data_IF_543717876411
#
_entry.id   IF_543717876411
#
_cell.length_a   1.000
_cell.length_b   1.000
_cell.length_c   1.000
_cell.angle_alpha   90.00
_cell.angle_beta   90.00
_cell.angle_gamma   90.00
#
_symmetry.space_group_name_H-M   'P 1'
#
loop_
_entity.id
_entity.type
_entity.pdbx_description
1 polymer ?
#
# COMPACT_ATOMS: atom_id res chain seq x y z
N UNK A 1 20.08 27.89 10.08
CA UNK A 1 20.15 27.90 11.92
C UNK A 1 19.59 26.88 12.33
N UNK A 2 19.95 25.90 13.17
CA UNK A 2 21.87 25.66 13.19
C UNK A 2 21.94 23.89 13.74
N UNK A 3 23.29 24.00 13.60
CA UNK A 3 23.90 23.29 14.67
C UNK A 3 22.85 22.07 15.00
N UNK A 4 23.26 20.85 15.56
CA UNK A 4 24.28 19.99 16.07
C UNK A 4 24.29 19.90 17.68
N UNK A 5 24.17 18.97 17.98
CA UNK A 5 25.19 18.34 19.07
C UNK A 5 25.09 17.44 20.17
N UNK A 6 25.50 15.98 20.32
CA UNK A 6 25.52 15.35 21.56
C UNK A 6 26.98 13.93 20.74
N UNK A 7 27.69 13.42 21.21
CA UNK A 7 28.37 12.79 22.34
C UNK A 7 27.79 11.10 22.02
N UNK A 8 29.05 10.37 22.43
CA UNK A 8 30.53 10.30 23.16
C UNK A 8 30.81 8.68 22.98
N UNK A 9 32.20 8.57 23.47
CA UNK A 9 32.90 7.40 23.88
C UNK A 9 34.18 6.89 22.52
N UNK A 10 35.82 7.52 22.56
CA UNK A 10 36.53 6.26 23.33
C UNK A 10 37.03 5.23 23.03
N UNK A 11 38.28 4.68 22.76
CA UNK A 11 39.63 4.69 23.12
C UNK A 11 40.21 3.89 22.79
N UNK A 12 41.39 4.02 22.34
CA UNK A 12 43.06 4.81 23.05
C UNK A 12 43.85 4.68 22.13
N UNK A 13 45.33 5.42 22.45
CA UNK A 13 46.48 5.32 22.44
C UNK A 13 47.25 4.56 21.09
N UNK A 14 48.38 4.73 20.41
CA UNK A 14 49.87 6.32 20.42
C UNK A 14 51.33 4.93 21.28
N UNK A 15 52.26 5.11 20.70
CA UNK A 15 52.85 6.45 20.46
C UNK A 15 53.88 6.18 18.83
N UNK A 16 54.19 7.39 17.39
CA UNK A 16 54.88 8.28 17.81
C UNK A 16 56.50 7.63 17.72
N UNK A 17 57.49 8.03 16.71
CA UNK A 17 58.16 9.13 17.36
C UNK A 17 58.99 9.44 15.64
N UNK A 18 59.79 10.57 15.34
CA UNK A 18 60.17 11.43 14.38
C UNK A 18 61.46 12.18 14.54
N UNK A 19 62.47 11.90 14.11
CA UNK A 19 63.82 13.06 13.95
C UNK A 19 64.74 12.74 13.37
N UNK A 20 65.26 13.90 12.92
CA UNK A 20 66.78 13.94 11.60
C UNK A 20 68.21 14.23 12.44
N UNK A 21 69.15 14.40 11.81
CA UNK A 21 70.46 15.16 12.56
C UNK A 21 71.32 14.83 11.25
N UNK A 22 71.80 15.91 10.44
CA UNK A 22 73.31 16.69 10.19
C UNK A 22 74.44 15.94 10.37
N UNK A 23 75.20 16.58 8.87
CA UNK A 23 76.58 17.30 8.66
C UNK A 23 77.77 16.51 8.20
N UNK A 24 78.31 17.14 6.80
CA UNK A 24 79.56 17.35 6.33
C UNK A 24 80.91 16.29 6.55
N UNK A 25 81.83 16.09 5.57
CA UNK A 25 83.57 16.82 5.80
C UNK A 25 83.96 16.01 4.23
N UNK A 26 84.44 17.49 3.24
CA UNK A 26 85.86 17.63 2.64
C UNK A 26 86.96 16.94 1.83
N UNK A 27 87.37 17.55 1.61
CA UNK A 27 88.10 17.87 0.20
C UNK A 27 89.66 17.60 0.55
N UNK A 28 90.80 17.20 -0.58
CA UNK A 28 92.37 17.33 -0.47
C UNK A 28 92.87 17.22 -2.11
N UNK A 29 93.82 17.81 -1.91
CA UNK A 29 94.72 17.68 -3.14
C UNK A 29 96.39 17.92 -2.74
N UNK A 30 97.54 17.23 -3.53
CA UNK A 30 98.67 17.89 -4.30
C UNK A 30 99.85 17.65 -3.95
N UNK A 31 100.77 17.10 -4.51
CA UNK A 31 102.17 17.48 -4.22
C UNK A 31 103.20 17.01 -5.41
N UNK A 32 104.64 16.89 -6.30
CA UNK A 32 105.41 18.22 -6.04
C UNK A 32 106.88 17.96 -6.63
N UNK A 33 107.29 19.47 -7.08
CA UNK A 33 108.67 19.25 -7.68
C UNK A 33 109.57 19.74 -7.26
N UNK A 34 110.93 19.27 -7.48
CA UNK A 34 112.21 20.19 -6.11
C UNK A 34 113.57 19.56 -6.91
N UNK A 35 113.84 19.14 -8.18
CA UNK A 35 115.07 18.75 -9.17
C UNK A 35 115.86 19.91 -9.01
N UNK A 36 115.15 21.06 -9.20
CA UNK A 36 116.31 22.20 -9.70
C UNK A 36 117.75 23.02 -8.50
N UNK A 37 116.94 23.03 -7.38
CA UNK A 37 117.95 23.23 -6.33
C UNK A 37 119.60 22.58 -6.11
N UNK A 38 119.25 21.39 -6.17
CA UNK A 38 120.44 20.98 -5.92
C UNK A 38 121.89 20.98 -7.40
N UNK A 39 121.68 21.84 -8.13
CA UNK A 39 122.33 21.76 -9.40
C UNK A 39 123.17 23.03 -9.53
N UNK A 40 122.73 24.01 -8.63
CA UNK A 40 123.44 25.13 -8.32
C UNK A 40 124.48 25.37 -7.55
N UNK A 41 124.55 24.15 -6.77
CA UNK A 41 125.59 24.16 -5.68
C UNK A 41 127.16 23.37 -6.11
N UNK A 42 126.70 22.37 -6.84
CA UNK A 42 127.81 21.51 -7.40
C UNK A 42 128.45 22.62 -8.62
N UNK A 43 128.80 23.51 -9.63
CA UNK A 43 128.90 24.55 -10.29
C UNK A 43 129.85 25.35 -9.34
N UNK A 44 129.52 26.10 -7.94
CA UNK A 44 130.62 26.48 -7.11
C UNK A 44 132.06 26.24 -6.85
N UNK A 45 131.79 25.21 -6.89
CA UNK A 45 133.13 24.46 -6.12
C UNK A 45 134.36 24.29 -6.77
N UNK A 46 133.88 24.06 -8.25
CA UNK A 46 134.70 23.60 -9.41
C UNK A 46 135.78 24.92 -9.90
N UNK A 47 135.03 25.79 -9.64
CA UNK A 47 135.70 27.94 -9.66
C UNK A 47 136.70 28.06 -8.93
N UNK A 48 136.73 27.34 -7.85
CA UNK A 48 137.25 27.95 -6.40
C UNK A 48 138.76 27.17 -6.55
N UNK A 49 138.57 26.15 -7.13
CA UNK A 49 140.07 25.20 -7.33
C UNK A 49 140.56 25.24 -8.46
N UNK A 50 140.20 26.14 -9.48
CA UNK A 50 140.27 26.48 -11.03
C UNK A 50 141.42 27.94 -9.95
N UNK A 51 141.13 29.00 -9.60
CA UNK A 51 141.63 30.31 -8.99
C UNK A 51 143.15 29.54 -8.18
N UNK A 52 142.67 28.67 -6.96
CA UNK A 52 144.09 27.84 -6.43
C UNK A 52 145.16 28.00 -7.29
N UNK A 53 144.81 27.00 -8.46
CA UNK A 53 145.64 26.54 -9.85
C UNK A 53 146.34 27.28 -10.50
N UNK A 54 145.85 28.79 -10.48
CA UNK A 54 146.23 30.18 -11.13
C UNK A 54 147.48 30.71 -10.22
N UNK A 55 146.96 30.44 -8.84
CA UNK A 55 147.95 31.39 -7.98
C UNK A 55 148.98 30.92 -7.68
N UNK A 56 149.49 29.57 -8.00
CA UNK A 56 150.17 28.44 -7.98
C UNK A 56 151.20 29.04 -8.94
N UNK A 57 151.05 29.00 -10.21
CA UNK A 57 151.56 29.50 -11.16
C UNK A 57 152.42 30.70 -11.13
N UNK A 58 151.86 31.74 -10.41
CA UNK A 58 152.27 33.48 -10.32
C UNK A 58 153.61 33.42 -9.32
N UNK A 59 153.58 32.35 -8.62
CA UNK A 59 154.49 32.44 -7.50
C UNK A 59 156.00 32.10 -8.33
N UNK A 60 155.92 31.13 -9.19
CA UNK A 60 157.12 30.19 -9.69
C UNK A 60 158.15 30.81 -11.13
N UNK A 61 157.78 31.93 -11.17
CA UNK A 61 158.13 33.30 -12.36
C UNK A 61 158.94 34.04 -11.61
N UNK A 62 159.68 34.68 -10.21
CA UNK A 62 159.80 35.52 -9.50
C UNK A 62 161.23 35.55 -9.56
N UNK A 63 161.71 34.50 -9.27
CA UNK A 63 163.49 34.32 -8.76
C UNK A 63 163.97 33.32 -9.80
N UNK A 64 165.42 33.73 -10.03
CA UNK A 64 166.34 32.46 -10.92
C UNK A 64 167.25 32.42 -10.23
N UNK A 65 167.72 31.47 -10.05
CA UNK A 65 169.03 30.76 -10.89
C UNK A 65 168.69 28.52 -10.28
N UNK A 66 169.52 28.00 -11.33
CA UNK A 66 169.22 26.72 -11.32
C UNK A 66 168.53 25.64 -10.38
N UNK A 67 167.65 24.82 -11.40
CA UNK A 67 167.28 24.17 -12.12
C UNK A 67 168.21 22.84 -11.80
N UNK A 68 167.60 21.51 -11.21
CA UNK A 68 167.86 20.21 -11.47
C UNK A 68 167.08 19.12 -10.62
N UNK A 69 165.82 19.13 -10.98
CA UNK A 69 164.85 17.82 -10.89
C UNK A 69 163.53 18.05 -11.63
N UNK A 70 163.00 18.70 -12.09
CA UNK A 70 161.67 19.34 -12.93
C UNK A 70 160.79 17.89 -14.01
N UNK A 71 160.56 17.09 -13.27
CA UNK A 71 159.52 16.11 -13.90
C UNK A 71 158.66 15.73 -13.25
N UNK A 72 159.33 14.97 -11.88
CA UNK A 72 157.85 14.30 -11.29
C UNK A 72 156.22 14.85 -10.79
N UNK A 73 156.80 16.25 -11.00
CA UNK A 73 155.77 17.08 -9.67
C UNK A 73 154.55 18.00 -10.96
N UNK A 74 154.69 17.82 -12.29
CA UNK A 74 153.89 18.58 -12.90
C UNK A 74 152.75 17.60 -13.71
N UNK A 75 153.84 16.17 -14.12
CA UNK A 75 152.85 15.00 -14.89
C UNK A 75 151.59 14.26 -14.91
N UNK A 76 152.01 14.21 -12.96
CA UNK A 76 151.30 12.93 -12.09
C UNK A 76 150.14 13.34 -12.30
N UNK A 77 149.67 14.03 -11.56
CA UNK A 77 148.33 14.94 -11.52
C UNK A 77 147.34 15.02 -12.65
N UNK A 78 148.05 15.35 -13.74
CA UNK A 78 147.38 15.58 -15.30
C UNK A 78 146.78 13.60 -15.77
N UNK A 79 147.76 12.93 -15.56
CA UNK A 79 147.21 11.44 -15.79
C UNK A 79 145.61 11.56 -15.36
N UNK A 80 145.75 11.35 -14.13
CA UNK A 80 144.37 11.00 -12.87
C UNK A 80 143.06 11.61 -13.88
N UNK A 81 143.24 12.89 -13.93
CA UNK A 81 142.50 13.72 -14.43
C UNK A 81 141.47 12.61 -15.99
N UNK A 82 142.38 12.72 -16.64
CA UNK A 82 142.26 12.06 -18.03
C UNK A 82 141.55 10.60 -17.39
N UNK A 83 141.56 10.01 -16.75
CA UNK A 83 141.32 8.67 -16.54
C UNK A 83 139.66 8.90 -15.58
N UNK A 84 139.64 10.21 -14.99
CA UNK A 84 138.35 10.26 -14.38
C UNK A 84 137.58 10.69 -15.31
N UNK A 85 138.09 11.41 -16.35
CA UNK A 85 137.10 11.90 -17.34
C UNK A 85 136.35 11.07 -18.22
N UNK A 86 137.50 10.32 -18.44
CA UNK A 86 136.79 8.78 -19.42
C UNK A 86 135.96 8.04 -18.74
N UNK A 87 135.86 7.70 -17.26
CA UNK A 87 134.94 7.49 -16.38
C UNK A 87 133.44 7.73 -16.62
N UNK A 88 133.90 9.29 -16.27
CA UNK A 88 132.34 10.25 -16.31
C UNK A 88 132.05 10.16 -17.36
N UNK A 89 132.28 9.83 -18.75
CA UNK A 89 131.39 10.28 -20.21
C UNK A 89 131.19 8.69 -20.43
N UNK A 90 131.74 7.70 -19.29
CA UNK A 90 130.88 6.22 -19.76
C UNK A 90 129.63 6.30 -19.00
N UNK A 91 129.74 6.72 -17.75
CA UNK A 91 128.32 6.52 -16.89
C UNK A 91 127.37 7.56 -17.26
N UNK A 92 127.74 8.58 -17.88
CA UNK A 92 127.05 9.21 -18.51
C UNK A 92 126.70 9.13 -19.89
N UNK A 93 126.84 8.45 -20.55
CA UNK A 93 126.35 7.88 -22.34
C UNK A 93 125.48 6.78 -21.48
N UNK A 94 125.38 5.75 -20.09
CA UNK A 94 124.58 4.82 -19.35
C UNK A 94 123.50 5.34 -18.42
N UNK A 95 123.66 6.78 -18.17
CA UNK A 95 122.44 7.14 -17.98
C UNK A 95 121.43 7.57 -18.42
N UNK A 96 122.11 8.15 -19.88
CA UNK A 96 121.13 8.69 -20.89
C UNK A 96 120.28 8.00 -21.28
N UNK A 97 121.15 6.74 -22.12
CA UNK A 97 120.38 5.17 -22.70
C UNK A 97 119.19 4.69 -22.42
N UNK A 98 119.47 4.86 -20.64
CA UNK A 98 118.45 4.18 -19.89
C UNK A 98 117.22 5.19 -19.51
N UNK A 99 117.60 6.61 -20.00
CA UNK A 99 115.95 7.20 -20.06
C UNK A 99 114.90 6.70 -21.59
N UNK A 100 115.69 6.84 -22.31
CA UNK A 100 115.61 6.99 -23.62
C UNK A 100 114.23 6.18 -24.01
N UNK A 101 114.53 4.57 -23.38
CA UNK A 101 114.24 3.46 -23.53
C UNK A 101 112.18 3.57 -22.60
N UNK A 102 112.26 4.18 -21.96
CA UNK A 102 110.72 4.22 -20.41
C UNK A 102 110.02 4.88 -21.28
N UNK A 103 110.46 6.31 -21.44
CA UNK A 103 109.52 7.50 -22.28
C UNK A 103 108.53 7.10 -22.98
N UNK A 104 109.32 6.19 -24.48
CA UNK A 104 109.03 5.60 -25.34
C UNK A 104 107.47 4.65 -25.48
N UNK A 105 108.40 3.81 -23.77
CA UNK A 105 106.95 2.38 -23.96
C UNK A 105 105.83 2.81 -22.93
N UNK A 106 106.31 4.30 -22.82
CA UNK A 106 104.80 4.67 -21.56
C UNK A 106 103.79 5.34 -22.51
N UNK A 107 104.63 5.88 -24.00
CA UNK A 107 103.56 7.10 -24.26
C UNK A 107 103.36 6.21 -25.35
N UNK A 108 103.37 5.34 -26.16
CA UNK A 108 102.68 3.87 -27.02
C UNK A 108 101.52 3.28 -25.46
N UNK A 109 102.05 2.95 -24.22
CA UNK A 109 100.80 2.91 -23.64
C UNK A 109 99.59 3.43 -23.25
N UNK A 110 99.95 5.10 -22.91
CA UNK A 110 98.98 6.22 -22.96
C UNK A 110 98.11 6.03 -23.93
N UNK A 111 98.83 5.98 -25.02
CA UNK A 111 98.07 6.31 -26.84
C UNK A 111 97.25 5.35 -26.56
N UNK A 112 97.53 3.97 -26.46
CA UNK A 112 96.64 2.49 -26.87
C UNK A 112 95.85 2.78 -25.47
N UNK A 113 95.84 3.06 -24.10
CA UNK A 113 94.59 3.00 -23.27
C UNK A 113 93.71 4.44 -23.45
N UNK A 114 93.94 5.71 -24.23
CA UNK A 114 92.89 6.68 -24.61
C UNK A 114 92.51 5.96 -26.00
N UNK A 115 93.24 5.03 -27.16
CA UNK A 115 92.29 4.35 -27.63
C UNK A 115 91.20 3.82 -27.37
N UNK A 116 91.50 2.58 -26.63
CA UNK A 116 91.03 1.81 -25.91
C UNK A 116 89.83 2.35 -25.21
N UNK A 117 89.85 3.07 -23.88
CA UNK A 117 89.31 4.26 -23.55
C UNK A 117 88.22 4.60 -24.26
N UNK A 118 88.26 5.08 -25.72
CA UNK A 118 87.33 6.08 -26.63
C UNK A 118 86.82 5.00 -27.55
N UNK A 119 87.77 3.64 -27.64
CA UNK A 119 86.74 2.77 -28.36
C UNK A 119 86.01 2.26 -27.52
N UNK A 120 85.93 1.72 -25.97
CA UNK A 120 85.48 1.57 -25.42
C UNK A 120 84.09 2.44 -25.25
N UNK A 121 84.19 3.64 -25.33
CA UNK A 121 83.27 4.88 -24.83
C UNK A 121 82.29 5.38 -26.09
N UNK A 122 82.86 5.14 -27.33
CA UNK A 122 82.28 5.30 -28.46
C UNK A 122 81.46 3.89 -28.36
N UNK A 123 82.04 2.62 -28.10
CA UNK A 123 81.12 1.52 -28.48
C UNK A 123 79.88 1.66 -27.23
N UNK A 124 80.50 2.28 -26.05
CA UNK A 124 79.10 2.58 -25.07
C UNK A 124 77.90 3.66 -26.06
N UNK A 125 78.49 4.23 -26.09
CA UNK A 125 77.68 5.71 -26.83
C UNK A 125 77.03 5.36 -27.89
N UNK A 126 77.48 4.26 -28.70
CA UNK A 126 76.94 3.45 -30.11
C UNK A 126 75.60 2.81 -29.45
N UNK A 127 75.69 1.89 -28.33
CA UNK A 127 74.79 1.19 -27.66
C UNK A 127 73.98 1.88 -26.97
N UNK A 128 74.41 2.94 -26.42
CA UNK A 128 73.32 3.77 -25.67
C UNK A 128 72.57 4.62 -26.95
N UNK A 129 73.16 4.82 -27.89
CA UNK A 129 72.64 5.56 -29.61
C UNK A 129 71.51 4.66 -29.84
N UNK A 130 71.98 3.37 -30.27
CA UNK A 130 71.28 2.32 -30.63
C UNK A 130 69.81 1.85 -29.88
N UNK A 131 70.38 1.75 -28.32
CA UNK A 131 68.98 1.57 -27.52
C UNK A 131 67.80 2.53 -27.25
N UNK A 132 68.56 3.80 -27.40
CA UNK A 132 67.45 4.92 -27.51
C UNK A 132 66.69 5.04 -29.11
N UNK A 133 67.87 4.92 -29.78
CA UNK A 133 66.47 4.50 -31.16
C UNK A 133 65.65 3.64 -31.84
N UNK A 134 66.08 2.40 -30.59
CA UNK A 134 65.01 1.37 -30.43
C UNK A 134 63.88 1.89 -29.91
N UNK A 135 64.23 2.77 -28.52
CA UNK A 135 62.90 3.02 -27.60
C UNK A 135 62.78 4.10 -28.32
N UNK A 136 62.74 4.89 -28.67
CA UNK A 136 62.10 5.57 -29.76
C UNK A 136 61.24 5.40 -30.33
N UNK A 137 62.07 4.38 -31.19
CA UNK A 137 60.21 3.57 -32.07
C UNK A 137 59.68 2.67 -31.66
N UNK A 138 60.37 2.15 -30.61
CA UNK A 138 59.12 1.53 -29.62
C UNK A 138 58.11 2.61 -29.34
N UNK A 139 58.29 3.84 -28.80
CA UNK A 139 57.03 4.93 -28.32
C UNK A 139 56.53 5.51 -29.40
N UNK A 140 57.59 5.54 -30.56
CA UNK A 140 56.17 5.96 -31.63
C UNK A 140 55.85 4.81 -31.97
N UNK A 141 55.65 3.96 -32.04
CA UNK A 141 55.20 2.73 -32.32
C UNK A 141 53.81 2.53 -31.34
N UNK A 142 54.14 2.66 -30.17
CA UNK A 142 53.08 2.44 -28.36
C UNK A 142 52.17 3.77 -29.26
N UNK A 143 52.64 5.04 -29.99
CA UNK A 143 52.05 6.54 -29.73
C UNK A 143 50.80 5.61 -31.20
N UNK A 144 51.54 5.29 -31.94
CA UNK A 144 50.56 5.17 -33.39
C UNK A 144 49.12 3.83 -32.87
N UNK A 145 49.76 2.88 -32.40
CA UNK A 145 48.99 1.90 -32.08
C UNK A 145 48.22 2.21 -30.34
N UNK A 146 47.90 3.73 -30.03
CA UNK A 146 46.82 4.41 -29.01
C UNK A 146 46.44 5.51 -30.02
N UNK A 147 46.64 5.49 -31.40
CA UNK A 147 46.10 6.80 -31.51
C UNK A 147 44.51 6.27 -31.83
N UNK A 148 44.25 5.39 -32.05
CA UNK A 148 42.60 4.76 -32.49
C UNK A 148 42.32 4.64 -31.33
N UNK A 149 42.73 4.53 -29.68
CA UNK A 149 42.13 4.25 -28.32
C UNK A 149 41.70 6.39 -28.03
N UNK A 150 42.39 7.11 -28.76
CA UNK A 150 41.93 8.44 -28.58
C UNK A 150 40.79 8.55 -29.57
N UNK A 151 40.28 8.12 -30.28
CA UNK A 151 39.27 8.33 -31.16
C UNK A 151 38.07 7.49 -30.24
N UNK A 152 38.13 6.75 -29.58
CA UNK A 152 37.33 5.76 -28.68
C UNK A 152 37.33 4.74 -29.16
N UNK A 153 38.16 3.93 -30.37
CA UNK A 153 38.27 2.69 -30.60
C UNK A 153 38.61 1.82 -28.98
N UNK A 154 37.73 1.03 -29.04
CA UNK A 154 38.28 -0.01 -28.35
C UNK A 154 38.59 -1.66 -28.80
N UNK A 155 38.36 -1.69 -30.27
CA UNK A 155 38.57 -2.92 -30.96
C UNK A 155 40.62 -2.85 -31.08
N UNK A 156 40.71 -2.18 -31.05
CA UNK A 156 42.48 -2.04 -31.09
C UNK A 156 43.13 -2.80 -29.84
N UNK A 157 44.31 -3.57 -29.76
CA UNK A 157 45.48 -4.03 -28.83
C UNK A 157 46.93 -3.44 -29.14
N UNK A 158 47.14 -2.91 -28.16
CA UNK A 158 48.67 -2.27 -28.43
C UNK A 158 50.10 -3.64 -28.24
N UNK A 159 50.82 -3.69 -29.12
CA UNK A 159 51.03 -5.06 -29.08
C UNK A 159 52.70 -5.04 -28.14
N UNK A 160 52.30 -6.26 -26.91
CA UNK A 160 53.20 -6.70 -26.02
C UNK A 160 54.54 -6.94 -26.69
N UNK A 161 55.57 -6.30 -26.48
CA UNK A 161 56.43 -6.71 -26.98
C UNK A 161 58.14 -6.63 -25.51
N UNK A 162 58.90 -7.74 -25.93
CA UNK A 162 59.96 -7.50 -24.54
C UNK A 162 60.91 -6.86 -24.94
N UNK A 163 60.45 -5.48 -25.59
CA UNK A 163 61.10 -3.78 -25.36
C UNK A 163 60.90 -3.15 -24.43
N UNK A 164 61.50 -1.97 -23.79
CA UNK A 164 61.03 -0.72 -22.53
C UNK A 164 59.57 -0.55 -22.61
N UNK A 165 58.87 -0.96 -23.74
CA UNK A 165 57.27 -0.31 -24.03
C UNK A 165 56.53 -1.34 -23.44
N UNK A 166 56.76 -2.61 -23.55
CA UNK A 166 56.01 -3.50 -23.40
C UNK A 166 54.93 -3.88 -22.28
N UNK A 167 55.74 -3.51 -20.87
CA UNK A 167 54.94 -3.90 -19.45
C UNK A 167 53.70 -2.40 -20.04
N UNK A 168 54.08 -1.32 -20.92
CA UNK A 168 53.14 0.05 -20.73
C UNK A 168 51.75 -0.86 -21.52
N UNK A 169 52.36 -1.16 -22.99
CA UNK A 169 51.35 -1.78 -23.61
C UNK A 169 50.54 -2.63 -22.98
N UNK A 170 50.87 -3.93 -21.96
CA UNK A 170 50.30 -4.36 -21.16
C UNK A 170 49.21 -4.08 -20.18
N UNK A 171 49.62 -2.76 -19.72
CA UNK A 171 48.84 -2.15 -18.67
C UNK A 171 48.14 -1.31 -19.42
N UNK A 172 48.11 -0.92 -20.60
CA UNK A 172 46.94 -0.70 -21.32
C UNK A 172 46.52 -0.96 -22.10
N UNK A 173 46.42 -2.16 -22.30
CA UNK A 173 45.65 -3.42 -22.98
C UNK A 173 44.85 -4.12 -22.17
N UNK A 174 45.09 -3.64 -20.67
CA UNK A 174 44.40 -4.18 -19.35
C UNK A 174 43.45 -3.10 -19.38
N UNK A 175 43.60 -1.75 -19.26
CA UNK A 175 42.87 -0.73 -19.31
C UNK A 175 41.99 -0.94 -20.53
N UNK A 176 42.32 -1.31 -21.59
CA UNK A 176 40.82 -1.36 -22.69
C UNK A 176 40.09 -2.27 -21.95
N UNK A 177 40.67 -3.62 -21.95
CA UNK A 177 39.72 -4.27 -21.04
C UNK A 177 38.69 -3.57 -20.23
N UNK A 178 39.35 -3.23 -19.74
CA UNK A 178 38.33 -2.30 -18.48
C UNK A 178 37.34 -1.06 -18.81
N UNK A 179 38.08 -0.86 -19.82
CA UNK A 179 36.76 0.18 -20.84
C UNK A 179 35.72 -0.48 -21.56
N UNK A 180 36.44 -1.44 -22.32
CA UNK A 180 35.52 -2.78 -22.68
C UNK A 180 34.31 -3.40 -22.40
N UNK A 181 34.43 -3.79 -20.87
CA UNK A 181 33.69 -4.45 -19.93
C UNK A 181 32.72 -3.27 -19.59
N UNK A 182 33.44 -2.00 -19.40
CA UNK A 182 32.40 -1.10 -18.37
C UNK A 182 31.58 -0.21 -19.65
N UNK A 183 31.90 -0.27 -20.97
CA UNK A 183 31.28 0.66 -21.93
C UNK A 183 29.84 -0.55 -22.54
N UNK A 184 30.25 -2.30 -22.22
CA UNK A 184 29.43 -3.50 -22.39
C UNK A 184 28.17 -3.08 -21.52
N UNK A 185 28.67 -3.07 -20.21
CA UNK A 185 27.67 -3.18 -19.23
C UNK A 185 27.08 -1.47 -19.03
N UNK A 186 27.84 -1.25 -19.34
CA UNK A 186 26.71 0.49 -19.70
C UNK A 186 25.42 0.33 -20.73
N UNK A 187 25.66 -0.26 -22.16
CA UNK A 187 24.92 -0.25 -23.04
C UNK A 187 23.85 -1.55 -22.55
N UNK A 188 23.73 -2.32 -22.30
CA UNK A 188 23.50 -3.88 -21.69
C UNK A 188 22.97 -3.04 -20.36
N UNK A 189 23.00 -1.83 -19.66
CA UNK A 189 22.11 -1.61 -18.48
C UNK A 189 21.30 -0.82 -19.03
N UNK A 190 21.31 0.52 -20.17
CA UNK A 190 20.67 0.73 -20.29
C UNK A 190 19.66 1.00 -21.21
N UNK A 191 19.71 -0.39 -21.92
CA UNK A 191 18.63 -0.92 -22.82
C UNK A 191 17.94 -1.84 -21.85
N UNK A 192 18.49 -2.28 -20.80
CA UNK A 192 17.31 -2.68 -19.55
C UNK A 192 16.46 -1.73 -18.99
N UNK A 193 17.42 -1.02 -18.87
CA UNK A 193 16.23 0.82 -18.22
C UNK A 193 15.28 1.31 -19.21
N UNK A 194 15.42 0.91 -20.26
CA UNK A 194 14.70 1.51 -21.57
C UNK A 194 13.44 0.24 -21.61
N UNK A 195 13.65 -1.06 -21.47
CA UNK A 195 12.50 -1.88 -21.70
C UNK A 195 11.73 -1.98 -20.69
N UNK A 196 12.60 -1.90 -19.22
CA UNK A 196 11.34 -1.79 -18.03
C UNK A 196 10.77 -0.57 -17.82
N UNK A 197 11.45 0.77 -18.47
CA UNK A 197 10.46 1.93 -18.56
C UNK A 197 9.47 1.70 -19.78
N UNK A 198 9.68 1.56 -20.80
CA UNK A 198 8.58 1.02 -21.56
C UNK A 198 7.39 0.13 -20.93
N UNK A 199 7.72 -0.56 -20.38
CA UNK A 199 6.64 -1.61 -19.59
C UNK A 199 6.01 -1.11 -18.45
N UNK A 200 7.18 -0.52 -17.98
CA UNK A 200 6.23 0.75 -16.89
C UNK A 200 5.02 1.47 -17.26
N UNK A 201 5.81 2.04 -17.86
CA UNK A 201 4.96 2.83 -19.38
C UNK A 201 3.25 2.51 -20.06
N UNK A 202 3.10 1.27 -20.28
CA UNK A 202 2.19 0.35 -20.79
C UNK A 202 1.07 0.53 -19.30
N UNK A 203 2.00 -0.33 -18.45
CA UNK A 203 1.00 -0.03 -16.97
C UNK A 203 0.67 0.95 -16.22
N UNK A 204 1.09 1.95 -16.63
CA UNK A 204 0.60 3.46 -16.02
C UNK A 204 -0.13 4.03 -16.60
N UNK A 205 -0.33 3.23 -18.26
CA UNK A 205 -1.48 3.70 -19.13
C UNK A 205 -2.85 3.06 -18.68
N UNK A 206 -2.33 1.45 -18.44
CA UNK A 206 -3.59 0.76 -18.10
C UNK A 206 -4.30 0.99 -16.89
N UNK A 207 -3.36 1.52 -15.99
CA UNK A 207 -3.77 1.85 -14.70
C UNK A 207 -4.68 3.32 -14.86
N UNK A 208 -4.61 4.11 -15.93
CA UNK A 208 -5.06 4.88 -15.95
C UNK A 208 -6.45 5.16 -16.36
N UNK A 209 -6.38 4.07 -17.34
CA UNK A 209 -7.62 3.26 -18.02
C UNK A 209 -8.29 2.40 -17.06
N UNK A 210 -7.81 1.80 -16.44
CA UNK A 210 -8.84 1.24 -15.16
C UNK A 210 -9.66 2.47 -13.64
N UNK A 211 -8.70 3.32 -13.03
CA UNK A 211 -9.02 4.40 -12.60
C UNK A 211 -9.89 5.55 -13.35
N UNK A 212 -10.70 5.47 -14.38
CA UNK A 212 -11.32 6.36 -14.95
C UNK A 212 -12.58 5.37 -14.97
N UNK A 213 -12.69 4.27 -15.14
CA UNK A 213 -13.44 3.09 -15.24
C UNK A 213 -14.27 3.13 -13.78
N UNK A 214 -13.36 3.03 -12.93
CA UNK A 214 -13.72 3.04 -11.75
C UNK A 214 -14.72 4.50 -11.44
N UNK A 215 -14.03 5.52 -11.46
CA UNK A 215 -14.84 6.70 -11.60
C UNK A 215 -16.46 6.81 -12.21
N UNK A 216 -16.52 6.17 -13.09
CA UNK A 216 -17.66 6.13 -13.36
C UNK A 216 -18.73 4.86 -12.81
N UNK A 217 -17.79 4.09 -12.07
CA UNK A 217 -18.40 2.89 -11.74
C UNK A 217 -19.11 3.59 -10.53
N UNK A 218 -18.05 4.17 -9.73
CA UNK A 218 -18.26 5.23 -8.37
C UNK A 218 -19.59 6.02 -8.32
N UNK A 219 -19.91 6.72 -9.72
CA UNK A 219 -20.88 7.20 -10.28
C UNK A 219 -22.17 6.94 -9.95
N UNK A 220 -21.90 6.07 -10.27
CA UNK A 220 -23.34 4.80 -10.45
C UNK A 220 -23.94 4.64 -9.54
N UNK A 221 -22.77 3.84 -8.75
CA UNK A 221 -23.07 3.02 -7.63
C UNK A 221 -24.03 4.35 -6.46
N UNK A 222 -22.94 5.71 -6.53
CA UNK A 222 -23.68 7.06 -5.90
C UNK A 222 -24.84 7.38 -5.91
N UNK A 223 -25.61 7.12 -7.60
CA UNK A 223 -26.72 7.31 -8.04
C UNK A 223 -27.64 6.73 -7.72
N UNK A 224 -27.09 5.33 -7.67
CA UNK A 224 -27.94 4.01 -6.92
C UNK A 224 -28.53 4.17 -5.42
N UNK A 225 -27.65 4.71 -4.73
CA UNK A 225 -27.63 4.99 -3.14
C UNK A 225 -28.38 6.09 -2.96
N UNK A 226 -28.68 7.37 -3.45
CA UNK A 226 -29.56 8.31 -4.17
C UNK A 226 -30.77 7.85 -4.26
N UNK A 227 -31.03 7.00 -5.47
CA UNK A 227 -32.36 6.47 -5.42
C UNK A 227 -32.77 5.89 -4.02
N UNK A 228 -32.29 4.98 -3.51
CA UNK A 228 -32.37 4.12 -2.36
C UNK A 228 -32.41 5.04 -1.31
N UNK A 229 -31.84 6.27 -1.03
CA UNK A 229 -32.50 7.01 -0.08
C UNK A 229 -34.23 7.50 -0.08
N UNK A 230 -34.29 8.11 -1.42
CA UNK A 230 -35.74 8.64 -1.95
C UNK A 230 -36.83 7.35 -1.65
N UNK A 231 -35.97 5.76 -1.82
CA UNK A 231 -37.03 4.72 -2.01
C UNK A 231 -36.98 4.69 -0.80
N UNK A 232 -36.45 4.38 0.44
CA UNK A 232 -36.24 4.23 2.25
C UNK A 232 -37.57 5.30 2.68
N UNK A 233 -37.49 6.53 2.16
CA UNK A 233 -37.95 7.73 2.55
C UNK A 233 -39.77 7.48 2.42
N UNK A 234 -40.00 7.30 0.91
CA UNK A 234 -41.07 7.09 0.17
C UNK A 234 -42.08 5.56 1.60
N UNK A 235 -41.09 4.54 1.96
CA UNK A 235 -41.01 3.33 2.74
C UNK A 235 -41.33 3.58 4.30
N UNK A 236 -40.71 5.12 5.08
CA UNK A 236 -41.16 5.13 5.91
C UNK A 236 -42.14 6.19 6.01
N UNK A 237 -42.49 6.62 5.15
CA UNK A 237 -43.69 7.73 5.22
C UNK A 237 -44.92 6.88 4.79
N UNK A 238 -44.86 5.85 3.91
CA UNK A 238 -46.00 4.18 3.93
C UNK A 238 -46.17 3.72 5.12
N UNK A 239 -45.45 3.48 5.76
CA UNK A 239 -45.05 3.23 6.94
C UNK A 239 -46.05 3.67 8.16
N UNK A 240 -45.27 5.12 8.64
CA UNK A 240 -46.70 5.93 9.30
C UNK A 240 -48.27 6.24 8.90
N UNK A 241 -48.42 6.36 7.41
CA UNK A 241 -49.69 5.94 7.52
C UNK A 241 -50.33 4.82 7.48
N UNK A 242 -49.72 3.77 7.01
CA UNK A 242 -50.38 2.55 7.76
C UNK A 242 -50.63 2.60 9.13
N UNK A 243 -49.50 2.97 9.82
CA UNK A 243 -49.88 2.66 11.16
C UNK A 243 -51.27 3.35 11.86
N UNK A 244 -51.49 4.89 11.41
CA UNK A 244 -52.50 5.69 11.30
C UNK A 244 -53.74 5.09 10.80
N UNK A 245 -53.65 4.49 9.81
CA UNK A 245 -54.76 3.16 9.17
C UNK A 245 -54.88 2.04 10.33
N UNK A 246 -54.37 1.33 10.73
CA UNK A 246 -54.10 0.25 11.54
C UNK A 246 -54.14 1.39 13.19
N UNK A 247 -54.04 2.19 13.68
CA UNK A 247 -55.11 2.72 14.98
C UNK A 247 -56.47 2.92 14.84
N UNK A 248 -56.72 3.52 13.20
CA UNK A 248 -57.98 3.91 13.18
C UNK A 248 -58.81 2.13 13.35
N UNK A 249 -58.20 1.30 12.74
CA UNK A 249 -58.96 0.53 12.25
C UNK A 249 -59.07 -0.05 13.54
N UNK A 250 -58.39 -0.12 15.21
CA UNK A 250 -58.35 -0.89 16.31
C UNK A 250 -59.37 0.29 16.92
N UNK A 251 -59.68 1.50 16.90
CA UNK A 251 -60.90 2.62 17.24
C UNK A 251 -62.04 2.17 16.58
N UNK A 252 -62.13 1.38 15.31
CA UNK A 252 -63.53 1.32 14.71
C UNK A 252 -63.86 -0.04 15.26
N UNK A 253 -62.97 -1.36 15.74
CA UNK A 253 -63.62 -1.97 15.95
C UNK A 253 -64.07 -2.29 17.37
N UNK A 254 -63.49 -1.14 18.72
CA UNK A 254 -63.81 -1.06 19.41
C UNK A 254 -65.03 -0.52 19.73
N UNK A 255 -65.47 0.32 18.69
CA UNK A 255 -66.94 1.18 19.05
C UNK A 255 -68.06 0.09 18.25
N UNK A 256 -67.42 -0.60 17.27
CA UNK A 256 -68.54 -1.32 16.74
C UNK A 256 -68.86 -2.48 17.98
N UNK A 257 -67.86 -3.21 18.60
CA UNK A 257 -68.08 -3.74 19.56
C UNK A 257 -68.63 -3.33 21.17
N UNK A 258 -68.97 -2.35 21.34
CA UNK A 258 -69.77 -1.85 22.33
C UNK A 258 -71.13 -1.68 21.79
N UNK A 259 -71.04 -1.25 20.28
CA UNK A 259 -72.67 -1.08 19.54
C UNK A 259 -73.44 -2.86 19.73
N UNK A 260 -72.42 -3.61 19.49
CA UNK A 260 -72.76 -5.16 19.43
C UNK A 260 -72.88 -5.63 20.45
N UNK A 261 -72.14 -5.31 22.05
CA UNK A 261 -72.73 -5.68 23.47
C UNK A 261 -73.94 -4.71 23.57
N UNK A 262 -74.65 -3.80 23.39
CA UNK A 262 -75.36 -2.83 23.80
C UNK A 262 -76.97 -3.34 22.95
N UNK A 263 -76.54 -4.20 21.63
CA UNK A 263 -77.73 -5.32 21.11
C UNK A 263 -78.20 -6.07 21.38
N UNK A 264 -76.71 -6.68 21.99
CA UNK A 264 -76.78 -8.18 22.98
C UNK A 264 -77.67 -8.01 24.21
N UNK A 265 -77.48 -6.64 25.16
CA UNK A 265 -78.13 -6.63 26.27
C UNK A 265 -79.44 -6.17 26.23
N UNK A 266 -79.65 -5.62 24.95
CA UNK A 266 -81.29 -5.24 24.28
C UNK A 266 -81.90 -6.31 23.89
N UNK A 267 -81.77 -7.59 23.11
CA UNK A 267 -82.10 -9.02 23.04
C UNK A 267 -82.39 -9.53 24.16
N UNK A 268 -81.57 -9.54 25.13
CA UNK A 268 -81.96 -9.83 26.75
C UNK A 268 -83.17 -9.44 27.38
N UNK A 269 -83.21 -7.87 26.74
CA UNK A 269 -84.27 -6.97 27.61
C UNK A 269 -85.53 -7.30 27.32
N UNK A 270 -85.62 -8.08 25.55
CA UNK A 270 -86.81 -8.18 24.97
C UNK A 270 -87.10 -9.66 25.14
N UNK A 271 -86.31 -10.63 25.39
CA UNK A 271 -86.37 -11.72 25.57
C UNK A 271 -87.19 -12.32 27.24
N UNK A 272 -86.92 -11.31 28.33
CA UNK A 272 -87.32 -10.98 29.45
C UNK A 272 -88.68 -10.37 29.52
N UNK A 273 -88.85 -9.51 28.91
CA UNK A 273 -90.25 -9.07 28.27
C UNK A 273 -91.17 -10.02 27.90
N UNK A 274 -90.78 -11.06 26.59
CA UNK A 274 -91.68 -11.69 25.97
C UNK A 274 -92.01 -12.85 27.27
N UNK A 275 -90.88 -13.72 28.22
CA UNK A 275 -90.88 -14.43 29.18
C UNK A 275 -92.32 -13.57 30.29
N UNK A 276 -92.24 -12.22 30.71
CA UNK A 276 -92.87 -11.48 31.07
C UNK A 276 -94.25 -11.43 30.65
N UNK A 277 -94.43 -11.35 29.37
CA UNK A 277 -95.80 -11.16 28.73
C UNK A 277 -96.55 -12.65 28.24
N UNK A 278 -95.94 -13.91 28.83
CA UNK A 278 -95.91 -15.12 27.83
C UNK A 278 -96.72 -15.81 29.22
N UNK A 279 -96.07 -15.20 30.66
CA UNK A 279 -96.91 -15.32 32.14
C UNK A 279 -98.16 -14.74 32.22
N UNK A 280 -98.78 -13.27 31.63
CA UNK A 280 -99.44 -13.07 31.72
C UNK A 280 -100.50 -13.83 30.55
N UNK A 281 -100.68 -14.27 28.97
CA UNK A 281 -101.43 -14.62 28.65
C UNK A 281 -101.49 -16.30 28.85
N UNK A 282 -100.53 -16.68 29.55
CA UNK A 282 -100.85 -18.14 29.88
C UNK A 282 -102.19 -18.35 31.27
N UNK A 283 -101.99 -16.78 32.29
CA UNK A 283 -102.49 -16.39 33.10
C UNK A 283 -104.27 -16.44 32.55
N UNK A 284 -104.23 -15.58 31.80
CA UNK A 284 -105.51 -15.17 30.75
C UNK A 284 -106.01 -16.57 30.43
N UNK A 285 -105.44 -17.49 29.69
CA UNK A 285 -105.85 -18.81 29.42
C UNK A 285 -106.12 -19.48 30.60
N UNK A 286 -105.95 -19.68 31.92
CA UNK A 286 -106.17 -20.33 32.78
C UNK A 286 -107.22 -19.80 33.63
N UNK A 287 -107.68 -18.05 33.50
CA UNK A 287 -108.88 -17.97 34.01
C UNK A 287 -109.90 -17.96 32.97
N UNK A 288 -109.68 -18.00 31.88
CA UNK A 288 -110.74 -18.36 30.33
C UNK A 288 -110.93 -20.16 30.54
N UNK A 289 -110.42 -20.54 31.12
CA UNK A 289 -110.82 -22.16 31.76
C UNK A 289 -111.88 -21.87 32.53
N UNK A 290 -111.39 -21.14 33.43
CA UNK A 290 -112.29 -21.38 34.76
C UNK A 290 -113.83 -20.46 34.39
N UNK A 291 -113.99 -19.27 33.97
CA UNK A 291 -115.13 -18.90 32.96
C UNK A 291 -115.77 -19.94 31.99
N UNK A 292 -114.80 -20.70 31.37
CA UNK A 292 -115.86 -21.58 30.88
C UNK A 292 -116.25 -22.87 31.69
N UNK A 293 -115.63 -23.22 32.29
CA UNK A 293 -116.29 -24.22 33.12
C UNK A 293 -117.52 -23.67 34.11
N UNK A 294 -117.65 -22.06 34.43
CA UNK A 294 -118.78 -21.46 35.27
C UNK A 294 -119.48 -21.49 33.96
N UNK A 295 -119.44 -21.24 32.87
CA UNK A 295 -120.46 -21.29 31.89
C UNK A 295 -121.10 -22.27 31.43
N UNK A 296 -120.51 -23.50 31.35
CA UNK A 296 -121.13 -25.08 31.44
C UNK A 296 -121.98 -25.26 32.10
N UNK A 297 -121.44 -24.77 33.82
CA UNK A 297 -122.47 -25.07 34.97
C UNK A 297 -123.69 -23.72 35.03
N UNK A 298 -123.63 -22.55 34.40
CA UNK A 298 -124.68 -21.75 34.29
C UNK A 298 -125.89 -22.27 33.14
N UNK A 299 -125.57 -23.23 31.93
CA UNK A 299 -125.82 -23.74 30.93
C UNK A 299 -126.77 -25.02 31.62
N UNK A 300 -126.16 -25.68 32.24
CA UNK A 300 -126.92 -27.04 33.41
C UNK A 300 -127.70 -26.22 34.22
N UNK A 301 -127.60 -25.46 34.68
CA UNK A 301 -128.64 -24.74 35.38
C UNK A 301 -129.91 -23.96 34.56
N UNK A 302 -129.41 -23.63 34.00
CA UNK A 302 -130.44 -23.38 32.83
C UNK A 302 -131.42 -24.25 32.03
N UNK A 303 -130.59 -25.30 31.80
CA UNK A 303 -131.75 -26.31 31.37
C UNK A 303 -132.52 -27.55 32.51
N UNK A 304 -131.64 -27.68 33.56
CA UNK A 304 -132.51 -28.15 34.36
C UNK A 304 -133.77 -27.11 34.97
N UNK A 305 -133.39 -25.65 35.54
CA UNK A 305 -134.63 -24.53 35.53
C UNK A 305 -136.09 -24.61 34.48
N UNK A 306 -135.41 -24.78 32.49
CA UNK A 306 -136.16 -25.08 31.66
C UNK A 306 -137.06 -26.26 31.66
N UNK A 307 -136.65 -27.63 32.02
CA UNK A 307 -137.28 -28.73 32.71
C UNK A 307 -137.80 -28.44 33.94
N UNK A 308 -137.74 -27.39 34.97
CA UNK A 308 -138.36 -27.77 36.40
C UNK A 308 -139.73 -26.79 36.10
N UNK A 309 -139.29 -25.78 35.33
CA UNK A 309 -140.30 -24.93 34.46
C UNK A 309 -141.25 -25.91 33.90
N UNK A 310 -140.68 -26.25 32.49
CA UNK A 310 -141.68 -27.27 32.00
C UNK A 310 -142.89 -28.44 32.82
N UNK A 311 -142.31 -28.29 33.79
CA UNK A 311 -143.23 -29.38 34.87
C UNK A 311 -143.77 -28.51 35.65
N UNK A 312 -143.41 -27.54 36.04
CA UNK A 312 -144.87 -26.77 36.80
C UNK A 312 -145.39 -26.58 35.89
N UNK A 313 -145.71 -26.23 34.56
CA UNK A 313 -146.83 -25.62 33.10
C UNK A 313 -147.55 -26.69 32.88
N UNK A 314 -147.23 -28.35 33.04
CA UNK A 314 -147.76 -29.48 33.20
C UNK A 314 -148.69 -29.34 34.25
N UNK A 315 -148.31 -29.17 35.50
CA UNK A 315 -148.85 -29.33 36.82
C UNK A 315 -149.96 -28.10 36.83
N UNK A 316 -149.83 -26.98 36.81
CA UNK A 316 -150.47 -25.92 36.29
C UNK A 316 -151.67 -26.23 35.55
N UNK A 317 -151.35 -26.54 34.32
CA UNK A 317 -152.31 -27.21 33.58
C UNK A 317 -153.17 -27.87 34.02
N UNK A 318 -153.18 -29.00 34.67
CA UNK A 318 -153.89 -30.00 35.26
C UNK A 318 -154.54 -29.51 36.17
N UNK A 319 -154.37 -28.40 37.35
CA UNK A 319 -154.83 -27.73 37.80
C UNK A 319 -155.94 -26.89 37.45
N UNK A 320 -156.33 -26.76 36.06
CA UNK A 320 -157.28 -25.97 35.62
C UNK A 320 -157.22 -24.27 35.84
N UNK A 321 -158.24 -23.51 36.14
CA UNK A 321 -158.57 -22.26 36.67
C UNK A 321 -158.13 -21.94 37.59
N UNK A 322 -157.63 -22.71 38.68
CA UNK A 322 -157.07 -22.81 40.05
C UNK A 322 -155.66 -22.58 39.51
N UNK A 323 -154.77 -23.65 38.61
CA UNK A 323 -153.41 -23.13 38.45
C UNK A 323 -153.18 -22.46 37.58
N UNK A 324 -154.50 -21.40 36.91
CA UNK A 324 -153.87 -20.25 35.63
C UNK A 324 -152.88 -19.40 35.77
N UNK A 325 -153.02 -18.54 37.31
CA UNK A 325 -151.81 -17.94 37.68
C UNK A 325 -150.63 -18.59 37.82
N UNK A 326 -150.15 -19.61 37.92
CA UNK A 326 -148.65 -20.75 37.97
C UNK A 326 -148.78 -20.65 36.68
N UNK A 327 -149.65 -21.03 35.67
CA UNK A 327 -149.22 -21.55 34.44
C UNK A 327 -148.50 -20.37 33.85
N UNK A 328 -148.48 -18.93 33.67
CA UNK A 328 -147.93 -17.80 33.43
C UNK A 328 -146.93 -17.53 34.11
N UNK A 329 -147.04 -17.98 35.09
CA UNK A 329 -145.41 -17.95 35.55
C UNK A 329 -143.91 -19.26 35.44
N UNK A 330 -144.97 -20.27 35.34
CA UNK A 330 -144.27 -21.40 34.70
C UNK A 330 -144.11 -20.95 33.26
N UNK A 331 -144.31 -20.45 32.38
CA UNK A 331 -144.64 -19.97 30.64
C UNK A 331 -143.13 -19.17 30.72
N UNK A 332 -143.06 -18.07 31.75
CA UNK A 332 -142.09 -16.74 31.54
C UNK A 332 -140.89 -17.61 32.08
N UNK A 333 -141.08 -18.84 33.56
CA UNK A 333 -139.39 -19.03 33.82
C UNK A 333 -139.11 -19.84 32.77
N UNK A 334 -139.63 -20.65 32.28
CA UNK A 334 -139.25 -21.43 30.77
C UNK A 334 -138.44 -20.63 29.81
N UNK A 335 -138.87 -19.62 29.16
CA UNK A 335 -138.93 -18.64 28.53
C UNK A 335 -137.43 -17.86 28.91
N UNK A 336 -137.16 -17.28 30.12
CA UNK A 336 -136.27 -16.78 30.75
C UNK A 336 -134.86 -17.94 31.04
N UNK A 337 -135.36 -19.44 31.09
CA UNK A 337 -134.62 -20.45 31.37
C UNK A 337 -133.88 -20.54 29.39
N UNK A 338 -134.51 -20.80 28.83
CA UNK A 338 -134.41 -20.61 26.98
C UNK A 338 -133.48 -19.56 26.41
N UNK A 339 -133.90 -18.56 27.19
CA UNK A 339 -133.10 -17.06 27.08
C UNK A 339 -131.58 -16.98 27.19
N UNK A 340 -131.58 -17.60 28.98
CA UNK A 340 -129.97 -17.80 29.37
C UNK A 340 -129.42 -18.51 29.02
N UNK A 341 -130.17 -20.10 28.20
CA UNK A 341 -129.38 -20.89 27.86
C UNK A 341 -128.46 -20.88 26.54
N UNK A 342 -129.33 -20.12 25.81
CA UNK A 342 -128.74 -19.11 24.55
C UNK A 342 -127.74 -18.12 24.50
N UNK A 343 -127.78 -17.08 26.14
CA UNK A 343 -127.17 -16.21 26.51
C UNK A 343 -125.49 -16.75 27.10
N UNK A 344 -125.74 -18.07 27.78
CA UNK A 344 -124.29 -19.06 27.73
C UNK A 344 -123.63 -19.70 26.85
N UNK A 345 -124.65 -20.11 25.44
CA UNK A 345 -123.55 -20.83 24.35
C UNK A 345 -123.64 -19.64 23.37
N UNK A 346 -123.57 -18.31 23.82
CA UNK A 346 -122.71 -17.25 23.25
C UNK A 346 -121.46 -16.64 23.78
N UNK A 347 -121.58 -16.92 25.11
CA UNK A 347 -120.31 -17.01 26.37
C UNK A 347 -119.45 -18.05 26.01
N UNK A 348 -120.27 -18.96 25.57
CA UNK A 348 -119.38 -20.25 25.30
C UNK A 348 -118.15 -20.50 24.20
N UNK A 349 -118.91 -19.58 23.48
CA UNK A 349 -118.56 -19.62 21.86
C UNK A 349 -117.16 -18.71 22.08
N UNK A 350 -117.35 -17.46 22.81
CA UNK A 350 -116.13 -16.80 23.10
C UNK A 350 -115.08 -17.19 23.51
N UNK A 351 -115.81 -17.60 24.94
CA UNK A 351 -114.64 -18.18 26.01
C UNK A 351 -113.76 -19.25 24.74
N UNK A 352 -114.23 -19.75 23.91
CA UNK A 352 -113.07 -20.90 23.14
C UNK A 352 -112.90 -20.26 22.15
N UNK A 353 -112.85 -19.15 21.90
CA UNK A 353 -112.56 -18.25 20.60
C UNK A 353 -111.15 -17.48 21.96
N UNK A 354 -111.01 -16.97 23.04
CA UNK A 354 -110.47 -16.95 23.69
C UNK A 354 -109.34 -17.58 24.16
N UNK A 355 -109.62 -18.54 24.65
CA UNK A 355 -108.91 -20.05 24.55
C UNK A 355 -108.26 -20.93 23.68
N UNK A 356 -108.49 -20.27 22.15
CA UNK A 356 -107.64 -20.63 21.03
C UNK A 356 -106.71 -19.16 20.54
N UNK A 357 -107.04 -18.33 21.14
CA UNK A 357 -106.16 -17.09 20.65
C UNK A 357 -105.23 -17.60 21.86
N UNK A 358 -105.69 -17.23 23.01
CA UNK A 358 -104.20 -17.57 23.70
C UNK A 358 -103.55 -18.37 24.07
N UNK A 359 -103.55 -19.66 23.25
CA UNK A 359 -103.22 -21.25 22.57
C UNK A 359 -102.20 -20.28 21.89
N UNK A 360 -102.56 -19.80 20.70
CA UNK A 360 -101.81 -18.96 19.79
C UNK A 360 -100.77 -18.44 19.80
N UNK A 361 -101.04 -17.24 20.63
CA UNK A 361 -100.15 -16.00 21.58
C UNK A 361 -99.34 -17.10 22.59
N UNK A 362 -99.20 -18.11 22.92
CA UNK A 362 -97.91 -18.58 23.68
C UNK A 362 -97.18 -18.95 22.87
N UNK A 363 -97.90 -19.81 21.55
CA UNK A 363 -96.86 -20.50 20.79
C UNK A 363 -96.15 -19.36 19.88
N UNK A 364 -96.73 -18.38 19.65
CA UNK A 364 -96.15 -17.20 18.78
C UNK A 364 -94.79 -16.71 19.85
N UNK A 365 -95.05 -16.29 21.10
CA UNK A 365 -94.80 -15.46 22.12
C UNK A 365 -92.87 -16.79 22.62
N UNK A 366 -93.09 -18.21 22.36
CA UNK A 366 -92.36 -19.48 22.08
C UNK A 366 -91.32 -19.28 20.90
N UNK A 367 -91.92 -18.90 19.93
CA UNK A 367 -91.47 -18.54 18.51
C UNK A 367 -90.49 -17.75 18.67
N UNK A 368 -90.79 -16.26 19.05
CA UNK A 368 -90.15 -15.25 19.15
C UNK A 368 -89.40 -15.24 20.17
N UNK A 369 -89.32 -16.24 20.87
CA UNK A 369 -87.81 -16.54 22.41
C UNK A 369 -86.95 -17.05 21.44
N UNK A 370 -87.15 -18.46 20.78
CA UNK A 370 -86.00 -18.43 20.15
C UNK A 370 -85.19 -17.68 18.76
N UNK A 371 -86.06 -16.93 17.91
CA UNK A 371 -85.48 -16.31 17.24
C UNK A 371 -84.82 -14.66 17.91
N UNK A 372 -85.11 -14.89 19.10
CA UNK A 372 -84.42 -13.77 20.06
C UNK A 372 -83.23 -14.02 20.70
N UNK A 373 -83.13 -15.08 20.89
CA UNK A 373 -81.94 -16.14 21.25
C UNK A 373 -81.25 -16.13 20.03
N UNK A 374 -81.75 -16.64 19.06
CA UNK A 374 -80.69 -16.72 18.03
C UNK A 374 -80.27 -15.39 17.63
N UNK A 375 -81.20 -14.30 17.43
CA UNK A 375 -80.54 -12.96 17.57
C UNK A 375 -79.13 -12.30 18.18
N UNK A 376 -79.82 -13.01 19.46
CA UNK A 376 -78.59 -12.73 20.41
C UNK A 376 -77.20 -13.61 20.09
N UNK A 377 -77.65 -14.63 19.69
CA UNK A 377 -76.15 -15.28 19.79
C UNK A 377 -75.18 -14.85 18.40
N UNK A 378 -76.31 -14.21 17.28
CA UNK A 378 -75.58 -13.74 15.96
C UNK A 378 -75.16 -12.24 16.17
N UNK A 379 -75.03 -11.67 16.99
CA UNK A 379 -74.81 -10.39 17.75
C UNK A 379 -73.19 -10.81 18.07
N UNK A 380 -73.32 -12.06 19.24
CA UNK A 380 -72.12 -12.22 20.02
C UNK A 380 -71.13 -12.75 18.98
N UNK A 381 -71.75 -14.21 17.80
CA UNK A 381 -70.68 -13.74 16.97
C UNK A 381 -69.64 -12.81 16.38
N UNK A 382 -70.39 -11.83 15.59
CA UNK A 382 -70.05 -10.48 15.24
C UNK A 382 -69.34 -9.96 16.23
N UNK A 383 -69.71 -9.86 17.63
CA UNK A 383 -68.59 -9.07 18.86
C UNK A 383 -67.17 -9.86 18.96
N UNK A 384 -66.68 -11.11 18.90
CA UNK A 384 -66.16 -11.61 18.49
C UNK A 384 -65.18 -11.57 17.61
N UNK A 385 -65.68 -11.14 16.37
CA UNK A 385 -65.02 -11.18 15.27
C UNK A 385 -64.70 -9.69 15.05
N UNK A 386 -64.82 -8.63 15.83
CA UNK A 386 -64.75 -7.79 16.11
C UNK A 386 -63.56 -7.48 17.21
N UNK A 387 -63.65 -8.18 18.27
CA UNK A 387 -62.50 -8.68 18.76
C UNK A 387 -61.15 -9.36 18.51
N UNK A 388 -61.67 -10.06 17.28
CA UNK A 388 -60.08 -10.59 16.45
C UNK A 388 -59.28 -9.39 15.29
N UNK A 389 -61.05 -8.49 15.15
CA UNK A 389 -59.91 -7.30 13.90
C UNK A 389 -59.13 -6.80 14.99
N UNK A 390 -59.77 -6.23 16.03
CA UNK A 390 -58.76 -5.59 16.86
C UNK A 390 -56.98 -5.95 16.97
N UNK A 391 -57.59 -7.38 17.43
CA UNK A 391 -55.99 -7.95 18.03
C UNK A 391 -55.10 -8.07 16.85
N UNK A 392 -55.87 -8.11 15.52
CA UNK A 392 -54.95 -8.44 14.11
C UNK A 392 -54.78 -6.73 13.68
N UNK A 393 -55.30 -5.88 13.83
CA UNK A 393 -54.67 -4.27 13.56
C UNK A 393 -53.66 -3.90 14.92
N UNK A 394 -53.89 -4.32 15.92
CA UNK A 394 -52.55 -4.36 17.01
C UNK A 394 -51.35 -4.74 16.55
N UNK A 395 -51.48 -5.55 16.11
CA UNK A 395 -50.27 -7.25 15.59
C UNK A 395 -50.08 -6.31 14.32
N UNK A 396 -50.83 -5.72 13.32
CA UNK A 396 -50.17 -5.28 12.10
C UNK A 396 -49.50 -3.32 12.20
N UNK A 397 -49.85 -2.72 13.74
CA UNK A 397 -49.07 -1.53 13.95
C UNK A 397 -47.64 -1.87 14.48
N UNK A 398 -47.85 -3.09 15.24
CA UNK A 398 -46.49 -3.55 15.74
C UNK A 398 -45.14 -4.07 14.33
N UNK A 399 -46.10 -4.76 13.58
CA UNK A 399 -45.13 -4.85 12.26
C UNK A 399 -44.40 -3.14 11.49
N UNK A 400 -45.78 -2.92 11.50
CA UNK A 400 -45.47 -1.59 11.13
C UNK A 400 -44.20 -0.63 11.52
N UNK A 401 -44.41 -0.38 12.67
CA UNK A 401 -43.32 -0.02 13.66
C UNK A 401 -42.07 -0.12 13.32
N UNK A 402 -41.75 -1.86 13.27
CA UNK A 402 -40.47 -2.53 12.97
C UNK A 402 -40.03 -2.64 11.42
N UNK A 403 -41.06 -1.94 10.19
CA UNK A 403 -41.11 -1.51 9.30
C UNK A 403 -40.02 -0.17 9.02
N UNK A 404 -40.44 0.65 10.09
CA UNK A 404 -40.52 2.14 10.03
C UNK A 404 -38.90 2.06 10.84
N UNK A 405 -38.59 1.14 12.05
CA UNK A 405 -36.77 0.97 12.57
C UNK A 405 -36.09 0.58 11.41
N UNK A 406 -36.69 -0.70 10.64
CA UNK A 406 -35.80 -1.36 9.80
C UNK A 406 -35.19 -0.37 8.40
N UNK A 407 -36.49 0.57 8.37
CA UNK A 407 -36.09 1.64 7.20
C UNK A 407 -35.33 2.90 7.68
N UNK A 408 -35.25 3.19 9.27
CA UNK A 408 -34.58 4.19 9.60
C UNK A 408 -32.85 3.28 9.78
N UNK A 409 -32.91 2.27 9.84
CA UNK A 409 -31.62 1.35 9.51
C UNK A 409 -30.93 1.07 8.15
N UNK A 410 -31.87 1.28 7.59
CA UNK A 410 -31.30 1.32 5.61
C UNK A 410 -30.80 2.80 5.48
N UNK A 411 -31.37 4.09 5.72
CA UNK A 411 -31.06 5.25 5.76
C UNK A 411 -29.70 5.33 6.43
N UNK A 412 -29.15 4.98 7.61
CA UNK A 412 -27.78 5.23 7.69
C UNK A 412 -26.82 4.16 7.33
N UNK A 413 -27.63 3.20 6.97
CA UNK A 413 -26.32 2.38 5.75
C UNK A 413 -26.30 3.07 4.52
N UNK A 414 -27.06 3.85 4.27
CA UNK A 414 -27.27 4.28 2.93
C UNK A 414 -26.46 5.42 3.45
N UNK A 415 -26.56 6.55 4.13
CA UNK A 415 -25.15 7.19 4.50
C UNK A 415 -24.39 6.84 4.66
N UNK A 416 -23.79 5.73 5.03
CA UNK A 416 -22.35 4.87 5.41
C UNK A 416 -21.61 4.69 4.06
N UNK A 417 -22.47 4.31 3.05
CA UNK A 417 -22.08 3.66 1.98
C UNK A 417 -21.96 5.02 0.93
N UNK A 418 -22.65 5.72 1.04
CA UNK A 418 -22.48 7.14 0.31
C UNK A 418 -20.87 7.79 0.84
N UNK A 419 -20.85 8.18 1.91
CA UNK A 419 -19.50 8.78 2.33
C UNK A 419 -18.26 7.85 1.96
N UNK A 420 -18.65 6.34 2.39
CA UNK A 420 -17.94 5.64 1.63
C UNK A 420 -17.76 5.68 0.42
N UNK A 421 -17.88 5.90 -0.45
CA UNK A 421 -17.86 6.07 -2.03
C UNK A 421 -17.40 7.67 -2.41
N UNK A 422 -17.31 8.77 -1.35
CA UNK A 422 -16.44 9.39 -1.69
C UNK A 422 -15.50 9.72 -1.11
N UNK A 423 -14.68 8.76 -0.41
CA UNK A 423 -13.64 8.70 0.41
C UNK A 423 -12.99 7.47 -0.91
N UNK A 424 -13.45 6.52 -1.83
CA UNK A 424 -12.97 5.75 -3.11
C UNK A 424 -12.98 6.51 -4.00
N UNK A 425 -13.60 7.49 -4.09
CA UNK A 425 -13.73 8.66 -5.17
C UNK A 425 -12.28 9.16 -4.89
N UNK A 426 -12.41 9.77 -3.77
CA UNK A 426 -10.51 10.48 -3.56
C UNK A 426 -9.59 9.70 -3.70
N UNK A 427 -9.63 8.60 -3.73
CA UNK A 427 -8.53 7.61 -3.47
C UNK A 427 -8.20 7.03 -4.76
N UNK A 428 -9.76 7.23 -5.48
CA UNK A 428 -9.36 7.07 -7.02
C UNK A 428 -9.04 8.71 -8.29
N UNK A 429 -8.95 9.46 -7.92
CA UNK A 429 -8.08 10.80 -8.11
C UNK A 429 -6.94 10.93 -7.98
N UNK A 430 -6.37 10.38 -6.70
CA UNK A 430 -5.16 10.29 -5.83
C UNK A 430 -4.15 9.15 -6.61
N UNK A 431 -4.98 7.82 -7.22
CA UNK A 431 -4.52 6.78 -8.15
C UNK A 431 -4.32 7.51 -9.08
N UNK A 432 -5.29 8.22 -9.98
CA UNK A 432 -4.88 8.64 -11.15
C UNK A 432 -3.88 9.66 -11.09
N UNK A 433 -3.73 10.43 -10.49
CA UNK A 433 -2.98 11.32 -9.92
C UNK A 433 -1.44 10.94 -9.90
N UNK A 434 -1.25 10.28 -9.32
CA UNK A 434 0.05 9.13 -8.83
C UNK A 434 0.56 8.14 -10.17
N UNK A 435 -0.52 8.14 -10.84
CA UNK A 435 -0.22 7.36 -11.89
C UNK A 435 0.35 7.76 -13.12
N UNK A 436 -0.24 9.39 -13.56
CA UNK A 436 0.37 10.23 -14.13
C UNK A 436 1.59 10.70 -14.12
N UNK A 437 2.24 10.85 -12.75
CA UNK A 437 3.40 11.14 -12.01
C UNK A 437 4.17 9.94 -12.28
N UNK A 438 4.14 8.84 -12.35
CA UNK A 438 4.53 7.66 -12.45
C UNK A 438 5.05 7.82 -14.08
N UNK A 439 3.98 8.21 -15.10
CA UNK A 439 4.52 8.21 -16.77
C UNK A 439 5.40 9.16 -16.75
N UNK A 440 5.38 10.49 -16.19
CA UNK A 440 6.43 11.66 -16.67
C UNK A 440 7.60 11.26 -16.11
N UNK A 441 7.61 10.53 -14.61
CA UNK A 441 9.05 10.02 -14.43
C UNK A 441 10.10 9.16 -15.37
N UNK A 442 8.94 8.19 -15.71
CA UNK A 442 9.13 6.96 -16.53
C UNK A 442 9.53 7.53 -18.10
N UNK A 443 9.24 8.69 -18.68
CA UNK A 443 9.51 9.44 -19.89
C UNK A 443 11.32 10.03 -19.45
N UNK A 444 11.12 10.54 -18.49
CA UNK A 444 12.87 10.99 -18.16
C UNK A 444 13.66 9.62 -17.78
N UNK A 445 13.27 8.75 -17.23
CA UNK A 445 13.97 7.42 -17.67
C UNK A 445 14.15 7.15 -18.51
N UNK A 446 13.90 7.10 -19.47
CA UNK A 446 13.68 6.69 -20.94
C UNK A 446 14.59 7.96 -21.18
N UNK A 447 14.57 8.83 -21.37
CA UNK A 447 15.46 10.01 -21.57
C UNK A 447 16.69 9.94 -21.23
N UNK A 448 16.72 9.63 -19.59
CA UNK A 448 18.41 9.54 -19.02
C UNK A 448 18.66 8.26 -19.78
N UNK A 449 18.40 6.92 -20.16
CA UNK A 449 18.86 5.61 -20.87
C UNK A 449 19.28 6.13 -22.10
N UNK A 450 18.65 7.31 -23.09
CA UNK A 450 19.25 7.11 -24.16
C UNK A 450 20.53 8.09 -24.56
N UNK A 451 20.29 9.17 -22.89
CA UNK A 451 21.49 9.91 -22.83
C UNK A 451 22.64 9.15 -22.67
N UNK A 452 22.40 8.07 -21.91
CA UNK A 452 23.27 7.44 -21.41
C UNK A 452 24.42 6.12 -22.37
N UNK A 453 23.41 5.99 -23.47
CA UNK A 453 23.68 5.22 -24.37
C UNK A 453 24.10 6.00 -25.65
N UNK A 454 23.81 6.81 -25.85
CA UNK A 454 24.17 7.86 -26.90
C UNK A 454 25.99 8.47 -25.84
N UNK A 455 25.68 8.69 -24.93
CA UNK A 455 27.27 9.15 -24.21
C UNK A 455 28.32 7.83 -24.52
N UNK A 456 27.96 6.84 -24.50
CA UNK A 456 28.88 5.22 -25.02
C UNK A 456 28.95 5.22 -26.52
N UNK A 457 28.26 5.52 -27.34
CA UNK A 457 28.01 5.41 -28.89
C UNK A 457 29.01 5.78 -29.33
N UNK A 458 29.77 6.59 -28.78
CA UNK A 458 31.45 6.53 -29.39
C UNK A 458 32.42 5.63 -29.47
N UNK A 459 32.05 4.73 -28.22
CA UNK A 459 33.20 4.35 -28.27
C UNK A 459 32.77 2.38 -29.33
N UNK A 460 33.53 2.19 -29.76
CA UNK A 460 33.60 1.14 -30.49
C UNK A 460 34.33 -0.41 -29.67
N UNK A 461 32.77 -0.77 -29.81
CA UNK A 461 33.24 -2.31 -29.30
C UNK A 461 33.75 -3.12 -30.57
N UNK A 462 34.42 -4.37 -29.69
CA UNK A 462 34.90 -5.35 -31.10
C UNK A 462 33.31 -6.17 -31.27
N UNK A 463 32.49 -6.66 -32.45
CA UNK A 463 31.63 -7.12 -32.30
C UNK A 463 31.74 -9.16 -32.04
N UNK A 464 30.69 -8.92 -31.20
CA UNK A 464 30.86 -10.08 -30.34
C UNK A 464 30.48 -11.88 -31.18
N UNK A 465 30.56 -11.86 -32.53
CA UNK A 465 30.96 -12.62 -33.72
C UNK A 465 31.85 -13.53 -33.65
N UNK A 466 32.87 -13.55 -32.34
CA UNK A 466 33.59 -14.43 -32.18
C UNK A 466 33.53 -15.74 -31.00
N UNK A 467 32.61 -15.31 -29.94
CA UNK A 467 32.13 -15.68 -28.59
C UNK A 467 31.51 -17.09 -28.53
N UNK A 468 31.18 -17.83 -29.42
CA UNK A 468 30.17 -19.04 -29.95
C UNK A 468 31.16 -19.64 -31.32
N UNK A 469 32.44 -20.48 -30.51
CA UNK A 469 32.92 -21.04 -31.60
C UNK A 469 33.65 -22.52 -30.45
#
# INVERSE_FOLDING_TARGET
MDTKTSTLSTNTNSPVTVGPGNSNYRMDRGRSTNWIFWASIFGGVAALAFIYQLYQLLILVRQDNSVANSFLTIWLPSILIVVGVIGAIYFLTRQINAKTYREKAEGERETLRQRHEMEVESERARKIQEENERNQRAILRLLDELGDLAEGDLTVNATVSEDFTGAIADSVNFAIDQLRQLVSAINVTAERVARASEQTQATAVELAEASENQAQEIAGVSAAINEMAVSIDQVSSNAAESAAVADRSVAIAYNGAEVVQRTIDGMNTIRDQIQETSKRIKRLGESSQEIGDIVGLINDIADQTNILALNAAIQASMAGEAGRGFAVVADEVQRLAERSATATKQIETLVKTIQADTNEAVMSMESTTAEVVRGAKLAKDAGEALEEVQAVSNNLASLIQSISNAARQQAASAGHISNTMNVIQDITSQTTSGTMAVARSIGQLNEMAAALQESVSGFKLPDDASANA
#
